data_IF_399707529983
#
_entry.id   IF_399707529983
#
_cell.length_a   1.000
_cell.length_b   1.000
_cell.length_c   1.000
_cell.angle_alpha   90.00
_cell.angle_beta   90.00
_cell.angle_gamma   90.00
#
_symmetry.space_group_name_H-M   'P 1'
#
loop_
_entity.id
_entity.type
_entity.pdbx_description
1 polymer ?
#
# COMPACT_ATOMS: atom_id res chain seq x y z
N UNK A 1 -36.82 59.57 -90.30
CA UNK A 1 -37.34 58.14 -90.22
C UNK A 1 -36.29 57.64 -91.07
N UNK A 2 -35.07 57.09 -90.35
CA UNK A 2 -34.46 55.88 -91.05
C UNK A 2 -34.63 54.41 -90.56
N UNK A 3 -34.93 53.64 -91.82
CA UNK A 3 -35.18 52.18 -91.20
C UNK A 3 -33.85 51.45 -90.47
N UNK A 4 -33.69 50.94 -89.56
CA UNK A 4 -32.22 50.23 -88.90
C UNK A 4 -32.08 48.96 -89.46
N UNK A 5 -31.10 49.23 -90.42
CA UNK A 5 -30.00 48.24 -90.80
C UNK A 5 -30.60 46.59 -90.62
N UNK A 6 -30.64 45.65 -91.33
CA UNK A 6 -30.71 44.28 -90.81
C UNK A 6 -29.52 43.53 -90.45
N UNK A 7 -28.20 44.39 -90.19
CA UNK A 7 -26.77 43.71 -89.61
C UNK A 7 -26.69 43.68 -88.49
N UNK A 8 -27.14 44.56 -87.64
CA UNK A 8 -27.59 44.44 -86.63
C UNK A 8 -28.24 44.39 -85.56
N UNK A 9 -29.25 43.71 -86.10
CA UNK A 9 -30.37 42.91 -85.29
C UNK A 9 -29.83 41.52 -85.30
N UNK A 10 -28.91 40.92 -85.88
CA UNK A 10 -28.83 39.69 -86.02
C UNK A 10 -26.86 39.36 -85.12
N UNK A 11 -26.45 40.07 -84.86
CA UNK A 11 -25.45 40.22 -83.98
C UNK A 11 -26.13 40.32 -82.42
N UNK A 12 -26.84 41.24 -82.11
CA UNK A 12 -27.78 41.24 -81.47
C UNK A 12 -28.28 39.78 -80.44
N UNK A 13 -29.02 39.02 -81.75
CA UNK A 13 -29.65 37.70 -81.48
C UNK A 13 -28.73 36.80 -81.36
N UNK A 14 -27.35 36.40 -81.91
CA UNK A 14 -26.55 35.62 -81.67
C UNK A 14 -25.54 35.71 -80.74
N UNK A 15 -25.79 37.06 -79.75
CA UNK A 15 -25.24 37.17 -78.73
C UNK A 15 -26.19 36.65 -77.55
N UNK A 16 -26.93 37.46 -77.50
CA UNK A 16 -28.34 36.70 -76.24
C UNK A 16 -27.90 35.30 -76.69
N UNK A 17 -28.52 34.58 -77.83
CA UNK A 17 -28.20 32.89 -77.80
C UNK A 17 -26.92 32.72 -76.63
N UNK A 18 -25.79 33.05 -77.01
CA UNK A 18 -24.64 32.51 -76.49
C UNK A 18 -25.16 32.60 -74.91
N UNK A 19 -25.31 34.00 -74.61
CA UNK A 19 -25.19 34.12 -72.78
C UNK A 19 -26.54 33.46 -72.34
N UNK A 20 -27.68 32.81 -73.39
CA UNK A 20 -28.45 31.84 -72.88
C UNK A 20 -28.03 30.42 -72.46
N UNK A 21 -27.47 29.83 -73.89
CA UNK A 21 -26.37 28.93 -73.53
C UNK A 21 -25.77 28.76 -72.38
N UNK A 22 -24.88 29.38 -72.40
CA UNK A 22 -23.94 29.94 -71.17
C UNK A 22 -24.37 29.58 -69.75
N UNK A 23 -26.10 30.23 -69.88
CA UNK A 23 -26.48 30.50 -68.29
C UNK A 23 -26.98 28.84 -68.49
N UNK A 24 -27.59 28.29 -69.26
CA UNK A 24 -28.14 26.53 -69.52
C UNK A 24 -27.18 25.73 -68.70
N UNK A 25 -25.78 25.76 -69.03
CA UNK A 25 -24.59 25.26 -68.91
C UNK A 25 -24.27 25.63 -67.69
N UNK A 26 -24.26 26.45 -66.94
CA UNK A 26 -23.98 26.85 -65.86
C UNK A 26 -25.46 26.38 -64.61
N UNK A 27 -26.49 26.60 -65.24
CA UNK A 27 -27.22 25.81 -64.61
C UNK A 27 -27.27 24.16 -63.87
N UNK A 28 -26.61 23.35 -65.05
CA UNK A 28 -26.23 21.76 -65.24
C UNK A 28 -25.26 21.90 -64.23
N UNK A 29 -23.87 22.36 -64.27
CA UNK A 29 -23.11 22.04 -63.67
C UNK A 29 -23.82 22.37 -61.90
N UNK A 30 -24.45 23.10 -61.49
CA UNK A 30 -24.82 23.64 -60.06
C UNK A 30 -25.59 22.36 -59.59
N UNK A 31 -26.17 21.55 -61.03
CA UNK A 31 -27.30 20.53 -60.52
C UNK A 31 -29.09 21.07 -60.23
N UNK A 32 -29.41 22.22 -61.20
CA UNK A 32 -30.12 22.99 -61.06
C UNK A 32 -31.42 21.84 -61.70
N UNK A 33 -33.00 21.38 -60.99
CA UNK A 33 -33.62 20.64 -61.72
C UNK A 33 -34.17 20.83 -63.04
N UNK A 34 -34.41 19.63 -63.72
CA UNK A 34 -34.38 20.16 -65.11
C UNK A 34 -33.58 20.98 -66.33
N UNK A 35 -32.72 21.47 -65.94
CA UNK A 35 -31.44 22.16 -66.50
C UNK A 35 -30.96 21.67 -67.77
N UNK A 36 -30.99 20.35 -67.79
CA UNK A 36 -30.54 19.47 -69.13
C UNK A 36 -31.65 19.67 -70.46
N UNK A 37 -33.31 19.65 -69.86
CA UNK A 37 -34.54 20.19 -70.50
C UNK A 37 -34.57 21.71 -71.65
N UNK A 38 -33.81 22.44 -70.94
CA UNK A 38 -33.89 23.35 -71.02
C UNK A 38 -33.40 24.29 -72.64
N UNK A 39 -34.03 24.43 -73.60
CA UNK A 39 -33.46 25.27 -74.84
C UNK A 39 -32.94 26.47 -74.31
N UNK A 40 -32.18 27.15 -75.04
CA UNK A 40 -31.77 28.48 -74.95
C UNK A 40 -32.58 29.55 -75.67
N UNK A 41 -33.02 29.03 -76.60
CA UNK A 41 -34.50 29.73 -77.34
C UNK A 41 -35.63 29.86 -76.07
N UNK A 42 -36.00 29.43 -75.00
CA UNK A 42 -36.72 29.63 -74.26
C UNK A 42 -36.61 30.99 -73.03
N UNK A 43 -35.34 31.42 -73.12
CA UNK A 43 -34.45 32.22 -72.06
C UNK A 43 -34.27 33.73 -73.08
N UNK A 44 -34.36 33.36 -74.34
CA UNK A 44 -33.97 34.92 -75.00
C UNK A 44 -34.62 35.68 -74.29
N UNK A 45 -36.02 35.90 -74.09
CA UNK A 45 -36.86 36.88 -73.51
C UNK A 45 -35.79 37.35 -72.70
N UNK A 46 -35.39 36.76 -71.78
CA UNK A 46 -34.48 37.34 -70.09
C UNK A 46 -33.02 37.80 -71.05
N UNK A 47 -32.51 37.48 -72.15
CA UNK A 47 -30.89 37.88 -72.56
C UNK A 47 -31.11 38.84 -73.52
N UNK A 48 -32.18 38.96 -74.21
CA UNK A 48 -32.41 39.92 -75.04
C UNK A 48 -32.29 41.46 -74.19
N UNK A 49 -32.66 41.40 -72.99
CA UNK A 49 -32.95 42.66 -72.26
C UNK A 49 -31.49 42.78 -71.47
N UNK A 50 -30.57 44.16 -71.82
CA UNK A 50 -29.38 44.09 -71.65
C UNK A 50 -28.71 44.30 -70.28
N UNK A 51 -30.18 44.48 -68.92
CA UNK A 51 -29.61 44.64 -67.53
C UNK A 51 -29.45 43.06 -67.40
N UNK A 52 -31.04 42.50 -67.89
CA UNK A 52 -31.26 40.86 -67.47
C UNK A 52 -29.61 39.94 -67.96
N UNK A 53 -28.85 40.77 -69.19
CA UNK A 53 -27.86 39.84 -69.82
C UNK A 53 -27.18 39.79 -69.04
N UNK A 54 -26.00 40.75 -68.94
CA UNK A 54 -25.13 41.68 -68.00
C UNK A 54 -25.54 40.83 -66.62
N UNK A 55 -26.10 40.66 -65.66
CA UNK A 55 -26.87 40.05 -64.18
C UNK A 55 -26.04 38.78 -64.68
N UNK A 56 -26.95 38.02 -65.83
CA UNK A 56 -26.94 36.51 -66.00
C UNK A 56 -25.41 35.89 -66.01
N UNK A 57 -24.81 36.75 -67.14
CA UNK A 57 -22.92 36.75 -67.78
C UNK A 57 -22.54 36.86 -65.93
N UNK A 58 -22.84 37.97 -65.52
CA UNK A 58 -22.18 37.98 -63.78
C UNK A 58 -22.00 37.02 -62.88
N UNK A 59 -23.46 36.57 -63.21
CA UNK A 59 -23.73 35.01 -62.46
C UNK A 59 -22.88 34.17 -62.47
N UNK A 60 -22.89 33.48 -63.60
CA UNK A 60 -22.04 32.58 -64.52
C UNK A 60 -20.84 32.76 -64.08
N UNK A 61 -20.02 34.14 -64.14
CA UNK A 61 -18.54 34.19 -64.48
C UNK A 61 -18.11 33.95 -62.92
N UNK A 62 -19.74 34.78 -61.41
CA UNK A 62 -18.91 35.10 -60.40
C UNK A 62 -18.59 33.30 -59.67
N UNK A 63 -19.84 33.03 -59.95
CA UNK A 63 -20.22 31.82 -58.97
C UNK A 63 -19.36 30.32 -59.96
N UNK A 64 -18.51 29.94 -58.79
CA UNK A 64 -17.77 29.09 -59.51
C UNK A 64 -18.48 27.61 -58.51
N UNK A 65 -18.93 26.72 -59.26
CA UNK A 65 -19.82 26.05 -58.53
C UNK A 65 -18.67 24.96 -58.28
N UNK A 66 -17.17 24.71 -58.28
CA UNK A 66 -16.50 23.38 -57.67
C UNK A 66 -15.85 24.68 -56.63
N UNK A 67 -15.99 25.32 -56.88
CA UNK A 67 -15.27 26.21 -55.22
C UNK A 67 -16.56 26.85 -54.17
N UNK A 68 -17.29 27.32 -54.51
CA UNK A 68 -18.84 27.74 -53.57
C UNK A 68 -19.68 26.59 -53.29
N UNK A 69 -19.24 25.30 -53.31
CA UNK A 69 -19.89 23.90 -52.49
C UNK A 69 -18.93 24.13 -51.65
N UNK A 70 -19.54 24.83 -50.69
CA UNK A 70 -19.35 24.22 -49.27
C UNK A 70 -19.31 22.72 -48.71
N UNK A 71 -17.94 22.44 -48.93
CA UNK A 71 -17.69 20.86 -48.75
C UNK A 71 -17.81 20.36 -47.36
N UNK A 72 -18.63 19.82 -47.52
CA UNK A 72 -19.54 19.04 -45.99
C UNK A 72 -18.61 18.37 -45.52
N UNK A 73 -17.71 17.96 -46.16
CA UNK A 73 -16.54 16.32 -46.22
C UNK A 73 -15.42 16.77 -45.15
N UNK A 74 -14.94 17.59 -46.41
CA UNK A 74 -13.63 18.97 -45.40
C UNK A 74 -14.19 18.97 -43.60
N UNK A 75 -15.53 19.63 -43.69
CA UNK A 75 -16.02 20.07 -42.51
C UNK A 75 -16.07 18.93 -40.91
N UNK A 76 -17.12 18.22 -41.91
CA UNK A 76 -16.88 16.88 -41.32
C UNK A 76 -15.83 16.22 -40.81
N UNK A 77 -14.90 16.01 -41.41
CA UNK A 77 -13.52 15.48 -41.61
C UNK A 77 -12.59 16.33 -40.55
N UNK A 78 -12.60 17.51 -40.63
CA UNK A 78 -12.21 18.51 -38.93
C UNK A 78 -12.70 18.04 -37.79
N UNK A 79 -14.05 17.78 -37.91
CA UNK A 79 -14.60 17.96 -36.70
C UNK A 79 -14.43 16.28 -35.89
N UNK A 80 -14.35 15.42 -37.02
CA UNK A 80 -14.30 14.26 -36.86
C UNK A 80 -12.35 14.08 -36.35
N UNK A 81 -11.44 14.64 -36.73
CA UNK A 81 -10.32 14.62 -35.63
C UNK A 81 -10.36 15.37 -34.55
N UNK A 82 -11.26 16.68 -34.61
CA UNK A 82 -11.18 17.12 -33.14
C UNK A 82 -12.11 16.30 -31.84
N UNK A 83 -13.48 15.89 -32.79
CA UNK A 83 -13.78 15.10 -31.68
C UNK A 83 -12.63 13.87 -31.22
N UNK A 84 -12.08 13.23 -31.94
CA UNK A 84 -10.90 11.86 -31.64
C UNK A 84 -9.75 12.50 -31.10
N UNK A 85 -9.66 14.02 -31.08
CA UNK A 85 -8.64 14.39 -30.34
C UNK A 85 -9.18 14.91 -28.67
N UNK A 86 -10.35 15.50 -28.75
CA UNK A 86 -11.04 15.59 -27.47
C UNK A 86 -11.27 14.15 -26.55
N UNK A 87 -11.65 13.34 -27.48
CA UNK A 87 -11.69 11.88 -26.88
C UNK A 87 -10.35 11.61 -25.99
N UNK A 88 -9.31 11.35 -26.76
CA UNK A 88 -7.78 10.72 -26.68
C UNK A 88 -7.38 11.87 -25.29
N UNK A 89 -7.75 13.42 -25.28
CA UNK A 89 -7.33 14.03 -23.67
C UNK A 89 -8.53 13.23 -22.78
N UNK A 90 -9.74 13.17 -23.13
CA UNK A 90 -10.51 12.82 -21.91
C UNK A 90 -10.53 11.56 -21.40
N UNK A 91 -9.63 10.91 -22.00
CA UNK A 91 -9.77 9.11 -21.44
C UNK A 91 -8.57 9.33 -20.69
N UNK A 92 -6.96 9.81 -20.84
CA UNK A 92 -6.15 9.97 -19.66
C UNK A 92 -6.62 11.12 -18.39
N UNK A 93 -7.52 11.52 -18.79
CA UNK A 93 -8.34 12.58 -17.60
C UNK A 93 -9.29 12.30 -16.70
N UNK A 94 -10.31 11.10 -17.12
CA UNK A 94 -10.86 10.05 -16.54
C UNK A 94 -10.38 9.18 -15.95
N UNK A 95 -9.36 8.36 -16.16
CA UNK A 95 -8.21 7.31 -15.96
C UNK A 95 -7.84 8.35 -14.33
N UNK A 96 -7.21 9.40 -14.47
CA UNK A 96 -6.58 10.13 -13.47
C UNK A 96 -7.45 10.57 -12.45
N UNK A 97 -8.73 10.84 -12.76
CA UNK A 97 -10.18 11.10 -12.09
C UNK A 97 -10.17 9.92 -11.23
N UNK A 98 -10.61 8.58 -11.88
CA UNK A 98 -10.69 7.20 -11.27
C UNK A 98 -9.56 7.11 -10.32
N UNK A 99 -8.30 7.26 -10.64
CA UNK A 99 -6.85 6.97 -9.51
C UNK A 99 -6.95 7.86 -8.64
N UNK A 100 -7.40 9.28 -8.46
CA UNK A 100 -7.93 10.26 -7.41
C UNK A 100 -8.79 9.74 -6.22
N UNK A 101 -10.05 9.53 -7.03
CA UNK A 101 -11.22 9.10 -6.15
C UNK A 101 -10.96 7.72 -5.73
N UNK A 102 -10.09 6.93 -5.78
CA UNK A 102 -9.58 5.48 -5.57
C UNK A 102 -8.49 5.99 -3.89
N UNK A 103 -7.69 7.19 -4.37
CA UNK A 103 -6.92 7.24 -3.77
C UNK A 103 -7.66 8.31 -2.54
N UNK A 104 -8.40 9.03 -2.65
CA UNK A 104 -9.37 9.77 -1.70
C UNK A 104 -9.82 8.52 -0.80
N UNK A 105 -10.39 7.73 -1.25
CA UNK A 105 -11.16 6.82 -0.64
C UNK A 105 -10.30 5.71 0.12
N UNK A 106 -8.99 5.13 -0.20
CA UNK A 106 -7.86 4.83 0.57
C UNK A 106 -7.66 5.90 2.00
N UNK A 107 -7.63 6.65 1.24
CA UNK A 107 -7.06 8.05 2.46
C UNK A 107 -8.30 8.18 3.90
N UNK A 108 -9.31 8.15 2.97
CA UNK A 108 -10.95 7.91 4.47
C UNK A 108 -10.31 6.87 5.01
N UNK A 109 -10.08 5.60 4.34
CA UNK A 109 -9.80 4.77 5.39
C UNK A 109 -8.74 4.23 6.28
N UNK A 110 -7.96 5.17 5.80
CA UNK A 110 -6.71 5.29 6.99
C UNK A 110 -6.85 6.60 7.68
N UNK A 111 -7.44 7.42 7.52
CA UNK A 111 -7.92 8.45 8.41
C UNK A 111 -9.49 8.08 9.59
N UNK A 112 -10.22 6.90 9.22
CA UNK A 112 -10.76 6.40 10.09
C UNK A 112 -9.99 5.51 10.98
N UNK A 113 -8.98 4.54 10.49
CA UNK A 113 -8.15 3.21 11.24
C UNK A 113 -7.14 4.24 12.29
N UNK A 114 -6.64 5.67 11.62
CA UNK A 114 -5.95 6.19 12.71
C UNK A 114 -6.92 6.73 13.82
N UNK A 115 -7.91 7.47 13.80
CA UNK A 115 -8.71 7.64 14.54
C UNK A 115 -9.11 7.07 15.97
N UNK A 116 -9.16 5.48 14.99
CA UNK A 116 -9.62 4.24 16.03
C UNK A 116 -8.40 3.93 16.77
N UNK A 117 -7.33 4.31 16.44
CA UNK A 117 -5.78 4.19 17.06
C UNK A 117 -5.87 5.05 18.49
N UNK A 118 -6.04 6.56 18.29
CA UNK A 118 -6.08 7.71 18.73
C UNK A 118 -6.91 7.24 20.09
N UNK A 119 -8.18 7.06 19.42
CA UNK A 119 -9.44 6.56 20.59
C UNK A 119 -8.95 5.62 21.85
N UNK A 120 -8.10 4.20 21.53
CA UNK A 120 -7.70 3.54 22.29
C UNK A 120 -6.33 4.20 22.37
N UNK A 121 -5.53 5.02 22.46
CA UNK A 121 -4.53 5.61 23.19
C UNK A 121 -4.72 6.41 24.55
N UNK A 122 -5.97 7.18 24.11
CA UNK A 122 -6.91 8.09 25.01
C UNK A 122 -7.07 7.40 26.17
N UNK A 123 -7.41 5.64 25.96
CA UNK A 123 -8.26 5.26 26.64
C UNK A 123 -7.06 4.24 27.54
N UNK A 124 -6.13 4.24 27.24
CA UNK A 124 -4.79 3.85 27.49
C UNK A 124 -3.90 4.59 28.68
N UNK A 125 -3.90 5.85 28.02
CA UNK A 125 -3.63 6.70 28.86
C UNK A 125 -4.22 7.16 30.17
N UNK A 126 -5.75 7.24 30.06
CA UNK A 126 -6.59 7.34 31.17
C UNK A 126 -6.90 5.95 32.15
N UNK A 127 -6.18 4.66 31.56
CA UNK A 127 -5.92 3.55 32.32
C UNK A 127 -4.44 3.52 33.35
N UNK A 128 -3.82 4.17 32.24
CA UNK A 128 -2.36 4.67 33.11
C UNK A 128 -2.49 5.73 34.00
N UNK A 129 -3.15 6.67 33.79
CA UNK A 129 -3.35 7.51 35.13
C UNK A 129 -4.02 7.03 36.33
N UNK A 130 -4.95 6.31 36.01
CA UNK A 130 -5.56 5.69 37.05
C UNK A 130 -4.40 4.46 38.35
N UNK A 131 -3.54 3.67 37.06
CA UNK A 131 -2.96 2.99 37.39
C UNK A 131 -1.49 4.10 38.43
N UNK A 132 -0.92 4.66 37.87
CA UNK A 132 -0.10 5.66 38.28
C UNK A 132 -1.05 6.43 40.04
N UNK A 133 -2.02 6.80 39.74
CA UNK A 133 -3.04 6.84 40.78
C UNK A 133 -2.49 6.06 41.88
N UNK A 134 -3.32 4.34 41.78
CA UNK A 134 -2.95 3.64 42.63
C UNK A 134 -1.50 3.15 43.55
N UNK A 135 -0.59 3.05 42.17
CA UNK A 135 0.71 3.03 42.80
C UNK A 135 1.05 4.04 43.95
N UNK A 136 0.74 5.38 43.32
CA UNK A 136 1.39 6.30 44.52
C UNK A 136 0.22 6.35 46.04
N UNK A 137 -0.51 5.63 45.66
CA UNK A 137 -1.72 5.68 46.84
C UNK A 137 -1.01 4.51 47.84
N UNK A 138 -0.32 3.44 47.05
CA UNK A 138 0.38 2.10 47.67
C UNK A 138 2.22 2.92 48.28
N UNK A 139 2.79 3.42 47.45
CA UNK A 139 3.54 3.96 47.93
C UNK A 139 3.61 5.12 49.17
N UNK A 140 2.85 5.88 49.42
CA UNK A 140 2.43 6.97 50.40
C UNK A 140 1.87 5.87 51.73
N UNK A 141 1.32 4.76 51.74
CA UNK A 141 0.73 3.72 52.27
C UNK A 141 2.46 3.15 52.91
N UNK A 142 3.09 2.76 51.87
CA UNK A 142 4.40 1.75 52.38
C UNK A 142 5.17 2.78 53.39
N UNK A 143 5.12 4.30 52.64
CA UNK A 143 5.92 4.73 53.40
C UNK A 143 5.15 5.53 54.57
N UNK A 144 4.13 5.54 55.00
CA UNK A 144 3.63 5.59 56.38
C UNK A 144 3.67 4.22 57.22
N UNK A 145 3.73 3.53 56.49
CA UNK A 145 3.85 1.62 57.14
C UNK A 145 5.34 1.40 57.50
N UNK A 146 6.01 2.44 56.90
CA UNK A 146 7.58 2.37 57.23
C UNK A 146 8.44 2.86 58.12
N UNK A 147 7.38 4.44 58.39
CA UNK A 147 7.99 5.26 59.53
C UNK A 147 7.16 4.59 60.72
N UNK A 148 5.63 4.17 60.99
CA UNK A 148 5.95 3.47 62.14
C UNK A 148 6.83 2.21 62.45
N UNK A 149 6.83 1.51 62.15
CA UNK A 149 7.67 0.17 62.06
C UNK A 149 8.94 0.37 62.59
N UNK A 150 9.67 1.93 61.45
CA UNK A 150 11.15 2.33 62.29
C UNK A 150 11.12 3.02 63.63
N UNK A 151 10.18 3.32 64.06
CA UNK A 151 9.42 4.18 65.33
C UNK A 151 9.22 3.13 66.26
N UNK A 152 8.28 1.89 66.37
CA UNK A 152 8.31 1.16 66.96
C UNK A 152 9.99 0.48 67.12
N UNK A 153 10.44 0.08 66.25
CA UNK A 153 12.03 -0.46 66.65
C UNK A 153 12.82 0.09 67.40
N UNK A 154 12.95 1.68 66.82
CA UNK A 154 13.68 2.58 67.93
C UNK A 154 13.27 2.73 69.31
N UNK A 155 12.27 2.54 69.41
CA UNK A 155 11.37 2.04 70.78
C UNK A 155 11.49 0.98 71.42
N UNK A 156 11.40 -0.27 70.72
CA UNK A 156 12.45 -1.76 71.11
C UNK A 156 13.70 -1.38 71.22
N UNK A 157 14.60 -1.02 70.27
CA UNK A 157 15.59 -1.02 70.85
C UNK A 157 15.73 0.17 72.25
N UNK A 158 15.94 1.23 72.53
CA UNK A 158 15.40 1.69 73.64
C UNK A 158 15.46 1.31 74.65
N UNK A 159 14.13 0.71 74.81
CA UNK A 159 13.42 -0.27 76.13
C UNK A 159 14.93 -1.52 76.04
N UNK A 160 15.11 -2.14 75.16
CA UNK A 160 16.22 -2.93 75.96
C UNK A 160 17.64 -2.33 76.31
N UNK A 161 18.11 -1.07 75.96
CA UNK A 161 19.28 -0.39 76.50
C UNK A 161 19.16 0.14 78.25
N UNK A 162 17.66 0.48 78.08
CA UNK A 162 17.39 0.99 79.14
C UNK A 162 16.99 -0.47 80.23
N UNK A 163 16.62 -1.02 80.08
CA UNK A 163 16.85 -2.28 80.54
C UNK A 163 18.15 -3.21 81.51
N UNK A 164 19.35 -2.82 80.24
CA UNK A 164 19.87 -3.27 80.25
C UNK A 164 20.89 -2.31 81.41
N UNK A 165 20.82 -0.86 81.24
CA UNK A 165 21.05 -0.09 82.21
C UNK A 165 20.47 -0.30 83.54
N UNK A 166 19.41 -1.12 83.74
CA UNK A 166 19.10 -0.91 85.53
C UNK A 166 19.46 -2.11 86.08
N UNK A 167 20.05 -3.37 85.58
CA UNK A 167 20.38 -4.90 85.65
C UNK A 167 21.50 -4.69 86.37
N UNK A 168 23.08 -4.12 86.20
CA UNK A 168 24.20 -4.26 86.80
C UNK A 168 24.82 -3.00 86.93
N UNK A 169 24.47 -2.99 88.45
CA UNK A 169 25.40 -1.61 88.76
C UNK A 169 26.66 -2.19 89.40
N UNK A 170 27.62 -1.77 88.92
CA UNK A 170 28.70 -1.41 88.94
C UNK A 170 30.06 -2.58 88.91
N UNK A 171 29.51 -3.89 87.93
CA UNK A 171 30.44 -4.67 87.21
C UNK A 171 30.51 -4.22 85.47
N UNK A 172 29.37 -3.66 85.14
CA UNK A 172 29.38 -3.21 83.83
C UNK A 172 29.76 -2.34 82.87
N UNK A 173 30.20 -1.53 84.11
CA UNK A 173 31.39 -0.34 83.15
C UNK A 173 32.43 -0.83 82.89
N UNK A 174 33.29 -1.56 83.44
CA UNK A 174 34.18 -1.92 82.34
C UNK A 174 33.80 -2.90 81.01
N UNK A 175 32.98 -3.75 81.02
CA UNK A 175 32.49 -4.60 80.14
C UNK A 175 31.68 -3.62 79.23
N UNK A 176 30.61 -2.73 79.54
CA UNK A 176 29.83 -1.46 79.03
C UNK A 176 31.25 -0.42 78.13
N UNK A 177 32.00 -0.44 78.60
CA UNK A 177 33.22 0.23 77.67
C UNK A 177 34.04 -0.60 77.10
N UNK A 178 34.31 -2.05 77.00
CA UNK A 178 34.95 -2.60 76.07
C UNK A 178 33.55 -2.94 75.20
N UNK A 179 32.54 -3.43 75.29
CA UNK A 179 31.26 -3.82 74.41
C UNK A 179 30.91 -2.18 73.31
N UNK A 180 31.02 -1.27 73.63
CA UNK A 180 30.77 0.18 73.66
C UNK A 180 31.88 0.37 72.56
N UNK A 181 33.43 0.23 72.78
CA UNK A 181 34.26 0.51 72.27
C UNK A 181 34.59 -0.61 71.05
N UNK A 182 34.01 -1.89 71.54
CA UNK A 182 33.95 -2.97 70.40
C UNK A 182 32.82 -2.51 69.08
N UNK A 183 31.53 -2.31 69.96
CA UNK A 183 30.91 -1.62 68.95
C UNK A 183 30.97 -0.11 68.65
N UNK A 184 31.99 0.20 68.99
CA UNK A 184 32.18 2.01 68.17
C UNK A 184 33.30 1.29 67.39
N UNK A 185 34.12 0.16 67.63
CA UNK A 185 35.10 -0.35 66.74
C UNK A 185 34.59 -1.03 65.69
N UNK A 186 33.45 -1.74 65.75
CA UNK A 186 32.87 -2.52 64.47
C UNK A 186 32.40 -1.56 63.65
N UNK A 187 31.29 -0.15 64.10
CA UNK A 187 30.88 0.53 63.57
C UNK A 187 31.60 1.56 63.06
N UNK A 188 33.30 1.53 63.47
CA UNK A 188 34.41 2.31 63.18
C UNK A 188 34.92 1.42 61.88
N UNK A 189 35.11 0.20 62.07
CA UNK A 189 35.57 -1.11 61.62
C UNK A 189 34.67 -1.39 59.97
N UNK A 190 32.93 -1.01 60.27
CA UNK A 190 32.29 -0.67 59.03
C UNK A 190 32.40 0.39 58.54
N UNK A 191 32.44 1.59 59.15
CA UNK A 191 32.61 2.52 58.46
C UNK A 191 34.15 3.37 57.71
N UNK A 192 35.48 2.24 58.21
CA UNK A 192 36.64 2.64 57.99
C UNK A 192 36.56 1.71 56.50
N UNK A 193 35.94 0.79 55.71
CA UNK A 193 36.25 0.60 54.33
C UNK A 193 35.58 1.85 53.68
N UNK A 194 34.55 2.56 54.50
CA UNK A 194 33.89 3.49 54.06
C UNK A 194 35.00 4.93 54.08
N UNK A 195 35.15 5.46 54.98
CA UNK A 195 36.12 6.44 55.38
C UNK A 195 38.01 6.34 54.74
N UNK A 196 38.40 4.80 54.53
CA UNK A 196 39.86 4.82 53.71
C UNK A 196 39.32 5.32 51.94
N UNK A 197 38.27 5.22 51.87
CA UNK A 197 37.89 5.96 50.16
C UNK A 197 37.68 6.87 50.37
N UNK A 198 37.07 7.44 51.85
CA UNK A 198 37.11 8.97 51.47
C UNK A 198 38.20 9.96 52.07
N UNK A 199 39.28 9.54 52.27
CA UNK A 199 40.77 10.36 52.90
C UNK A 199 41.13 10.54 51.82
N UNK A 200 41.21 9.92 50.96
CA UNK A 200 41.90 9.71 49.66
C UNK A 200 41.25 10.60 48.68
N UNK A 201 39.83 11.00 49.21
CA UNK A 201 38.69 11.78 47.91
C UNK A 201 38.89 13.97 48.44
N UNK A 202 39.53 13.90 49.31
CA UNK A 202 39.85 15.14 49.44
C UNK A 202 41.78 15.16 48.51
N UNK A 203 42.66 14.57 48.91
CA UNK A 203 43.84 14.68 47.60
C UNK A 203 43.21 14.53 46.23
N UNK A 204 42.35 13.29 46.08
CA UNK A 204 41.58 13.31 44.64
C UNK A 204 40.89 14.51 44.06
N UNK A 205 39.83 14.96 45.07
CA UNK A 205 39.50 16.38 44.73
C UNK A 205 40.05 17.38 44.35
N UNK A 206 41.23 17.50 45.55
CA UNK A 206 42.14 18.53 45.26
C UNK A 206 43.28 18.47 43.49
N UNK A 207 43.39 17.43 43.27
CA UNK A 207 44.08 16.70 42.40
C UNK A 207 43.53 16.65 41.31
N UNK A 208 42.53 16.40 41.42
CA UNK A 208 41.20 16.54 40.04
C UNK A 208 40.78 17.82 39.82
N UNK A 209 40.56 18.91 40.86
CA UNK A 209 40.63 20.02 40.78
C UNK A 209 41.71 20.82 39.69
N UNK A 210 42.71 20.35 40.58
CA UNK A 210 44.18 20.92 39.98
C UNK A 210 43.95 20.64 38.64
N UNK A 211 44.12 19.14 37.86
CA UNK A 211 43.91 18.81 37.07
C UNK A 211 42.88 19.20 35.71
N UNK A 212 41.78 19.41 36.36
CA UNK A 212 41.02 20.42 36.04
C UNK A 212 41.16 21.74 35.28
N UNK A 213 41.73 22.48 36.77
CA UNK A 213 42.57 23.69 36.20
C UNK A 213 43.86 23.61 34.38
N UNK A 214 44.20 22.40 34.76
CA UNK A 214 45.57 21.95 33.53
C UNK A 214 44.89 21.98 32.07
N UNK A 215 43.83 20.75 32.15
CA UNK A 215 43.31 20.75 30.85
C UNK A 215 41.98 20.50 31.42
N UNK A 216 41.66 21.70 30.89
CA UNK A 216 39.78 22.05 30.34
C UNK A 216 39.42 20.91 28.73
N UNK A 217 40.48 20.56 27.92
CA UNK A 217 39.97 19.71 26.91
C UNK A 217 39.80 18.53 27.00
N UNK A 218 40.57 18.18 28.07
CA UNK A 218 40.33 17.03 28.45
C UNK A 218 39.78 16.09 29.43
N UNK A 219 38.95 17.84 30.16
CA UNK A 219 37.64 17.09 30.67
C UNK A 219 36.44 17.40 29.92
N UNK A 220 36.59 18.17 29.14
CA UNK A 220 34.82 17.92 27.93
C UNK A 220 35.34 16.57 27.30
N UNK A 221 36.69 15.89 26.97
CA UNK A 221 36.61 14.35 26.48
C UNK A 221 36.33 13.31 27.45
N UNK A 222 36.47 13.96 28.54
CA UNK A 222 36.37 12.34 29.45
C UNK A 222 34.99 12.57 29.93
N UNK A 223 34.43 14.41 30.12
CA UNK A 223 32.86 14.28 30.30
C UNK A 223 32.10 13.51 29.26
N UNK A 224 32.38 13.85 28.13
CA UNK A 224 32.01 12.85 26.89
C UNK A 224 32.02 11.71 27.07
N UNK A 225 32.84 10.96 27.06
CA UNK A 225 33.50 9.79 27.39
C UNK A 225 32.61 8.94 28.46
N UNK A 226 32.24 10.02 29.84
CA UNK A 226 31.79 9.45 30.72
C UNK A 226 30.36 9.09 30.51
N UNK A 227 30.05 10.21 29.60
CA UNK A 227 28.30 10.25 29.36
C UNK A 227 27.82 9.22 28.09
N UNK A 228 28.49 9.18 27.43
CA UNK A 228 28.26 7.86 26.35
C UNK A 228 28.45 6.60 26.64
N UNK A 229 29.77 6.72 27.79
CA UNK A 229 29.63 5.10 29.01
C UNK A 229 28.01 5.05 30.27
N UNK A 230 27.76 6.27 30.46
CA UNK A 230 26.29 6.25 30.90
C UNK A 230 25.43 5.74 30.07
N UNK A 231 25.37 6.26 28.94
CA UNK A 231 24.59 5.73 28.11
C UNK A 231 24.54 4.59 27.09
N UNK A 232 25.50 3.58 27.25
CA UNK A 232 25.97 2.71 26.39
C UNK A 232 25.24 1.90 27.87
N UNK A 233 25.72 1.83 29.02
CA UNK A 233 24.96 0.73 30.26
C UNK A 233 23.62 1.36 30.28
N UNK A 234 22.73 2.30 30.03
CA UNK A 234 21.53 2.12 29.94
C UNK A 234 21.43 1.11 29.00
N UNK A 235 21.06 1.55 27.74
CA UNK A 235 21.18 0.65 26.63
C UNK A 235 21.33 -0.90 27.08
N UNK A 236 22.18 -1.39 27.25
CA UNK A 236 22.54 -2.69 27.84
C UNK A 236 21.40 -2.82 28.66
N UNK A 237 21.13 -2.32 29.92
CA UNK A 237 20.39 -2.80 30.54
C UNK A 237 18.72 -3.08 30.43
N UNK A 238 18.48 -1.48 29.14
CA UNK A 238 16.96 -1.70 28.10
C UNK A 238 17.39 -3.13 27.40
N UNK A 239 18.20 -3.63 26.79
CA UNK A 239 18.33 -4.73 25.97
C UNK A 239 18.54 -6.40 27.03
N UNK A 240 19.05 -6.33 28.16
CA UNK A 240 18.90 -7.00 29.08
C UNK A 240 17.27 -7.22 30.04
N UNK A 241 16.95 -6.25 30.32
CA UNK A 241 15.67 -6.70 30.54
C UNK A 241 14.97 -6.96 29.16
N UNK A 242 14.81 -6.39 28.07
CA UNK A 242 13.80 -7.25 27.09
C UNK A 242 14.53 -8.20 26.71
N UNK A 243 15.65 -8.97 27.32
CA UNK A 243 15.90 -10.23 26.58
C UNK A 243 15.20 -11.20 27.73
N UNK A 244 15.36 -10.48 29.04
CA UNK A 244 14.60 -11.50 30.62
C UNK A 244 12.75 -11.53 29.97
N UNK A 245 12.62 -10.19 29.42
CA UNK A 245 11.16 -10.31 28.83
C UNK A 245 10.83 -11.27 28.04
N UNK A 246 11.74 -11.21 26.94
CA UNK A 246 11.73 -12.32 25.90
C UNK A 246 11.86 -13.57 26.50
N UNK A 247 12.69 -14.33 27.46
CA UNK A 247 11.98 -15.08 28.15
C UNK A 247 11.70 -15.92 28.95
N UNK A 248 10.68 -14.55 29.84
CA UNK A 248 8.98 -14.91 29.80
C UNK A 248 8.40 -15.47 28.88
N UNK A 249 8.28 -15.05 28.14
CA UNK A 249 7.68 -15.12 26.52
C UNK A 249 8.43 -16.59 26.14
N UNK A 250 9.31 -17.04 26.38
CA UNK A 250 10.14 -18.34 25.77
C UNK A 250 9.03 -19.48 25.94
N UNK A 251 8.56 -19.85 27.49
CA UNK A 251 7.88 -21.54 27.28
C UNK A 251 6.92 -21.61 26.29
N UNK A 252 6.31 -20.40 25.83
CA UNK A 252 5.01 -21.04 24.73
C UNK A 252 5.35 -20.71 23.34
N UNK A 253 7.01 -20.07 23.34
CA UNK A 253 7.66 -20.48 22.09
C UNK A 253 8.27 -22.03 21.56
N UNK A 254 8.72 -22.48 22.62
CA UNK A 254 9.36 -24.02 22.98
C UNK A 254 8.07 -24.85 22.59
N UNK A 255 7.19 -24.66 23.37
CA UNK A 255 6.23 -25.56 23.17
C UNK A 255 5.59 -25.62 21.67
N UNK A 256 5.13 -24.01 21.19
CA UNK A 256 4.68 -24.04 19.79
C UNK A 256 5.61 -24.35 18.59
N UNK A 257 6.75 -24.58 19.11
CA UNK A 257 8.06 -24.70 18.16
C UNK A 257 7.96 -26.03 18.08
N UNK A 258 7.96 -27.16 19.53
CA UNK A 258 7.32 -28.14 19.54
C UNK A 258 6.39 -28.97 18.87
N UNK A 259 5.13 -28.14 18.77
CA UNK A 259 3.63 -28.56 18.18
C UNK A 259 3.72 -28.31 16.64
N UNK A 260 4.96 -27.27 16.38
CA UNK A 260 4.83 -26.88 14.71
C UNK A 260 6.23 -28.33 13.89
N UNK A 261 6.84 -28.42 14.81
CA UNK A 261 8.03 -29.57 14.25
C UNK A 261 7.10 -30.98 14.28
N UNK A 262 5.63 -31.12 15.68
CA UNK A 262 5.10 -32.65 15.33
C UNK A 262 4.47 -32.48 13.81
N UNK A 263 3.35 -31.33 13.76
CA UNK A 263 2.61 -30.71 12.66
C UNK A 263 3.47 -30.87 11.58
N UNK A 264 4.72 -30.91 11.34
CA UNK A 264 5.46 -30.61 10.21
C UNK A 264 5.81 -32.72 10.02
N UNK A 265 6.33 -33.61 11.17
CA UNK A 265 6.44 -34.88 10.68
C UNK A 265 5.10 -35.27 10.29
N UNK A 266 4.04 -35.09 10.86
CA UNK A 266 2.23 -35.40 10.54
C UNK A 266 2.18 -35.06 8.83
N UNK A 267 2.22 -34.24 8.51
CA UNK A 267 2.19 -33.44 6.78
C UNK A 267 3.52 -34.28 6.31
N UNK A 268 4.43 -34.85 6.72
CA UNK A 268 5.28 -35.81 6.09
C UNK A 268 4.69 -36.79 6.07
N UNK A 269 4.23 -37.70 6.91
CA UNK A 269 3.57 -38.61 6.53
C UNK A 269 2.46 -39.36 6.17
N UNK A 270 1.38 -38.07 6.02
CA UNK A 270 0.32 -37.40 5.00
C UNK A 270 0.70 -37.87 3.49
N UNK A 271 1.56 -37.27 3.09
CA UNK A 271 2.18 -36.84 1.64
C UNK A 271 2.85 -38.45 1.56
N UNK A 272 3.66 -39.15 2.43
CA UNK A 272 4.00 -40.45 1.72
C UNK A 272 2.90 -41.55 1.89
N UNK A 273 1.75 -41.41 2.50
CA UNK A 273 0.68 -41.88 2.41
C UNK A 273 -0.43 -41.45 1.08
N UNK A 274 -0.29 -40.46 0.96
CA UNK A 274 -1.45 -39.68 -0.63
C UNK A 274 -0.52 -40.56 -1.61
N UNK A 275 0.99 -40.08 -1.71
CA UNK A 275 1.78 -40.59 -2.95
C UNK A 275 1.93 -41.96 -3.06
N UNK A 276 2.12 -43.00 -1.88
CA UNK A 276 1.73 -44.63 -1.52
C UNK A 276 0.26 -44.74 -2.77
N UNK A 277 -0.68 -44.11 -2.30
CA UNK A 277 -2.20 -43.62 -2.27
C UNK A 277 -2.53 -43.54 -3.90
N UNK A 278 -1.29 -42.77 -4.46
CA UNK A 278 -1.13 -42.01 -6.08
C UNK A 278 -0.92 -43.71 -6.89
N UNK A 279 0.08 -43.96 -6.25
CA UNK A 279 1.17 -45.06 -7.23
C UNK A 279 0.14 -46.33 -7.17
N UNK A 280 -0.79 -46.34 -6.38
CA UNK A 280 -2.15 -47.79 -6.35
C UNK A 280 -3.14 -47.04 -6.88
N UNK A 281 -3.42 -46.33 -7.27
CA UNK A 281 -4.23 -45.54 -8.11
C UNK A 281 -3.89 -45.90 -9.81
N UNK A 282 -2.55 -45.27 -10.15
CA UNK A 282 -2.08 -45.67 -11.29
C UNK A 282 -1.89 -46.95 -12.32
N UNK A 283 -1.66 -48.08 -11.08
CA UNK A 283 -1.17 -49.36 -11.09
C UNK A 283 -2.73 -49.85 -11.68
N UNK A 284 -3.77 -49.22 -11.03
CA UNK A 284 -5.00 -50.23 -10.94
C UNK A 284 -5.95 -49.28 -12.58
N UNK A 285 -5.27 -48.32 -12.51
CA UNK A 285 -5.72 -47.64 -14.01
C UNK A 285 -5.26 -48.51 -14.81
N UNK A 286 -3.64 -48.36 -15.27
CA UNK A 286 -2.98 -49.44 -16.22
C UNK A 286 -3.37 -50.62 -16.63
N UNK A 287 -4.01 -51.21 -15.21
CA UNK A 287 -4.97 -52.82 -15.29
C UNK A 287 -6.01 -52.74 -15.97
N UNK A 288 -6.53 -51.48 -15.50
CA UNK A 288 -8.63 -51.38 -16.06
C UNK A 288 -8.09 -51.17 -17.94
N UNK A 289 -7.07 -50.21 -18.34
CA UNK A 289 -6.78 -50.23 -19.34
C UNK A 289 -6.21 -51.31 -20.32
N UNK A 290 -6.29 -52.09 -19.32
CA UNK A 290 -5.63 -53.05 -20.48
C UNK A 290 -6.68 -54.53 -20.34
N UNK A 291 -7.09 -53.86 -19.47
CA UNK A 291 -8.97 -55.13 -19.26
C UNK A 291 -9.63 -54.39 -20.57
N UNK A 292 -9.67 -52.94 -20.54
CA UNK A 292 -10.57 -52.50 -21.34
C UNK A 292 -9.94 -53.07 -23.04
N UNK A 293 -8.52 -53.16 -23.48
CA UNK A 293 -8.25 -53.54 -24.60
C UNK A 293 -8.68 -54.97 -24.55
N UNK A 294 -7.89 -55.78 -23.80
CA UNK A 294 -8.23 -57.49 -24.10
C UNK A 294 -10.01 -57.46 -24.31
N UNK A 295 -10.67 -57.10 -23.31
CA UNK A 295 -12.01 -57.62 -23.15
C UNK A 295 -12.81 -57.19 -24.68
N UNK A 296 -12.52 -56.29 -25.68
CA UNK A 296 -13.05 -56.18 -27.17
C UNK A 296 -12.36 -57.48 -27.71
N UNK A 297 -11.25 -58.01 -27.99
CA UNK A 297 -10.40 -58.75 -28.16
C UNK A 297 -10.53 -60.18 -28.02
N UNK A 298 -11.29 -60.72 -26.95
CA UNK A 298 -11.80 -61.47 -26.43
C UNK A 298 -13.21 -61.58 -27.13
N UNK A 299 -14.13 -60.65 -26.96
CA UNK A 299 -15.27 -60.79 -27.81
C UNK A 299 -15.16 -60.83 -28.79
N UNK A 300 -14.27 -60.43 -29.55
CA UNK A 300 -14.30 -60.61 -30.97
C UNK A 300 -13.59 -61.94 -31.32
N UNK A 301 -13.11 -62.99 -30.15
CA UNK A 301 -12.52 -64.20 -30.90
C UNK A 301 -13.29 -65.30 -30.28
N UNK A 302 -14.34 -64.92 -29.47
CA UNK A 302 -15.02 -65.86 -28.97
C UNK A 302 -16.75 -65.23 -29.95
N UNK A 303 -16.51 -64.37 -30.92
CA UNK A 303 -18.08 -64.43 -32.00
C UNK A 303 -17.06 -65.01 -33.27
N UNK A 304 -16.12 -65.04 -33.34
CA UNK A 304 -15.21 -65.51 -34.09
C UNK A 304 -15.08 -67.36 -34.07
N UNK A 305 -14.89 -67.55 -32.99
CA UNK A 305 -15.13 -68.59 -32.82
C UNK A 305 -16.70 -69.53 -32.72
N UNK A 306 -17.51 -68.93 -32.18
CA UNK A 306 -18.98 -69.36 -33.22
C UNK A 306 -19.48 -69.10 -33.75
N UNK A 307 -18.70 -68.28 -35.02
CA UNK A 307 -19.21 -68.42 -36.10
C UNK A 307 -18.47 -69.50 -36.81
N UNK A 308 -17.09 -69.62 -36.61
CA UNK A 308 -16.58 -71.23 -36.76
C UNK A 308 -17.51 -71.89 -36.44
N UNK A 309 -17.89 -72.53 -35.78
CA UNK A 309 -18.73 -73.51 -35.17
C UNK A 309 -19.80 -73.82 -35.25
N UNK A 310 -20.66 -72.68 -35.54
CA UNK A 310 -21.81 -72.52 -36.76
C UNK A 310 -21.47 -73.28 -37.80
N UNK A 311 -20.39 -72.71 -38.93
CA UNK A 311 -20.21 -73.11 -39.71
C UNK A 311 -19.96 -74.84 -39.72
N UNK A 312 -18.66 -75.06 -38.98
CA UNK A 312 -18.80 -76.20 -38.85
C UNK A 312 -19.89 -77.36 -38.99
N UNK A 313 -20.95 -77.05 -37.80
CA UNK A 313 -21.95 -77.92 -37.53
C UNK A 313 -22.88 -77.79 -38.90
N UNK A 314 -23.28 -76.47 -39.54
CA UNK A 314 -23.58 -76.40 -40.76
C UNK A 314 -23.30 -77.58 -41.69
N UNK A 315 -22.29 -77.57 -41.99
CA UNK A 315 -21.23 -78.53 -42.65
C UNK A 315 -20.88 -80.29 -42.17
N UNK A 316 -21.40 -80.37 -40.94
CA UNK A 316 -21.95 -81.76 -40.64
C UNK A 316 -23.30 -82.30 -40.93
N UNK A 317 -23.85 -81.48 -41.15
CA UNK A 317 -25.73 -81.45 -41.24
C UNK A 317 -26.03 -81.71 -42.53
N UNK A 318 -24.69 -81.58 -43.78
CA UNK A 318 -25.27 -81.73 -45.22
C UNK A 318 -23.80 -83.12 -45.73
#
# INVERSE_FOLDING_TARGET
MSEPTTTTRSKSKMTSLNSATTFIEFLKTIGYPNASELLPEQLLWATEQPSARVLLDWLCQSVDPDKNVVNKVEEDSMILKQIESLEAQLNPLSKHHDSLLSQKNQLKLTLNSLEKELENFQKINLDLDDKNREVNQTIEQDSIKLDLNMADTVNAVKEIVMDRKIQNGKEFLEHEQIFGKELEQHCQNLYLPCQQDLSNGVDLIEEITRLKSMYPVTEQKFTKAALEHERLLAYLNILQNEILRIDAYNPDFEILRSKHQQNLKLIESINEQATDTLLRIEEYLCVLAEIQIQNPILIADNQTKSALQMTMNENLEH
#
